data_IF_598115362387
#
_entry.id   IF_598115362387
#
_cell.length_a   1.000
_cell.length_b   1.000
_cell.length_c   1.000
_cell.angle_alpha   90.00
_cell.angle_beta   90.00
_cell.angle_gamma   90.00
#
_symmetry.space_group_name_H-M   'P 1'
#
loop_
_entity.id
_entity.type
_entity.pdbx_description
1 polymer ?
#
# COMPACT_ATOMS: atom_id res chain seq x y z
N UNK A 1 7.98 15.25 14.47
CA UNK A 1 8.50 14.93 13.38
C UNK A 1 8.74 13.20 13.80
N UNK A 2 7.76 12.38 12.72
CA UNK A 2 7.25 11.34 12.78
C UNK A 2 8.43 10.14 12.08
N UNK A 3 9.43 10.01 13.09
CA UNK A 3 10.95 9.27 11.93
C UNK A 3 10.80 7.98 13.30
N UNK A 4 10.28 6.78 12.59
CA UNK A 4 10.75 5.61 13.11
C UNK A 4 11.82 5.27 12.21
N UNK A 5 12.82 4.21 12.82
CA UNK A 5 14.10 4.06 12.08
C UNK A 5 13.41 2.55 11.49
N UNK A 6 14.01 1.61 10.80
CA UNK A 6 13.95 0.44 9.85
C UNK A 6 13.71 -0.63 11.03
N UNK A 7 13.09 -2.00 11.02
CA UNK A 7 13.57 -3.03 11.99
C UNK A 7 14.42 -3.47 11.61
N UNK A 8 15.35 -4.32 12.16
CA UNK A 8 16.38 -5.60 12.52
C UNK A 8 15.79 -6.35 11.24
N UNK A 9 16.27 -6.79 10.00
CA UNK A 9 16.42 -7.58 9.06
C UNK A 9 16.72 -8.92 9.13
N UNK A 10 16.72 -10.08 8.61
CA UNK A 10 17.52 -11.26 8.43
C UNK A 10 17.94 -11.09 6.88
N UNK A 11 19.05 -11.46 6.12
CA UNK A 11 19.79 -11.06 5.21
C UNK A 11 18.86 -11.66 4.03
N UNK A 12 17.66 -12.70 3.96
CA UNK A 12 16.81 -13.14 2.88
C UNK A 12 15.99 -11.98 3.01
N UNK A 13 15.41 -11.40 4.22
CA UNK A 13 14.33 -10.10 3.67
C UNK A 13 15.20 -9.07 3.46
N UNK A 14 16.04 -8.66 3.54
CA UNK A 14 16.54 -7.44 3.29
C UNK A 14 17.34 -7.52 1.53
N UNK A 15 17.19 -8.64 1.31
CA UNK A 15 17.09 -9.33 -0.09
C UNK A 15 15.63 -8.64 -1.07
N UNK A 16 14.87 -9.29 -0.30
CA UNK A 16 13.12 -9.21 -0.94
C UNK A 16 13.12 -7.77 -0.97
N UNK A 17 13.39 -7.01 0.40
CA UNK A 17 13.18 -5.41 0.49
C UNK A 17 14.03 -4.79 -0.31
N UNK A 18 15.16 -4.93 -1.02
CA UNK A 18 15.70 -4.00 -2.15
C UNK A 18 15.57 -4.44 -3.13
N UNK A 19 14.95 -5.76 -3.67
CA UNK A 19 14.24 -5.75 -4.78
C UNK A 19 13.41 -5.52 -5.14
N UNK A 20 12.57 -5.16 -4.25
CA UNK A 20 10.75 -4.36 -4.51
C UNK A 20 10.96 -3.03 -4.44
N UNK A 21 12.24 -2.38 -3.48
CA UNK A 21 12.94 -0.80 -3.91
C UNK A 21 13.16 -0.56 -5.57
N UNK A 22 13.45 -1.42 -5.76
CA UNK A 22 14.49 -1.30 -7.40
C UNK A 22 12.65 -1.27 -8.58
N UNK A 23 12.31 -2.41 -8.31
CA UNK A 23 10.95 -2.70 -9.07
C UNK A 23 10.20 -1.41 -8.95
N UNK A 24 9.86 -0.79 -7.86
CA UNK A 24 9.37 0.31 -7.42
C UNK A 24 9.68 1.63 -8.71
N UNK A 25 11.32 1.58 -8.09
CA UNK A 25 11.90 3.08 -9.12
C UNK A 25 11.48 2.54 -10.15
N UNK A 26 11.72 1.69 -10.89
CA UNK A 26 11.80 1.04 -11.99
C UNK A 26 10.52 1.59 -12.83
N UNK A 27 9.65 1.32 -12.15
CA UNK A 27 7.91 1.85 -12.59
C UNK A 27 7.67 3.27 -12.49
N UNK A 28 8.45 3.75 -11.51
CA UNK A 28 8.85 5.60 -11.58
C UNK A 28 7.56 5.76 -10.43
N UNK A 29 7.32 4.67 -9.51
CA UNK A 29 6.20 4.84 -8.20
C UNK A 29 6.50 5.14 -7.17
N UNK A 30 8.30 4.94 -6.93
CA UNK A 30 9.20 5.73 -5.75
C UNK A 30 9.88 6.59 -6.18
N UNK A 31 10.12 6.85 -5.54
CA UNK A 31 11.59 7.89 -5.55
C UNK A 31 12.60 8.64 -5.02
N UNK A 32 14.30 8.22 -4.85
CA UNK A 32 14.78 8.45 -4.13
C UNK A 32 15.15 10.36 -3.46
N UNK A 33 14.61 10.45 -2.00
CA UNK A 33 14.84 12.13 -1.62
C UNK A 33 16.48 12.30 -2.40
N UNK A 34 16.97 13.26 -2.42
CA UNK A 34 18.17 13.65 -2.26
C UNK A 34 19.13 14.07 -0.83
N UNK A 35 19.88 14.15 -0.83
CA UNK A 35 21.10 14.13 0.36
C UNK A 35 20.56 15.17 1.29
N UNK A 36 19.81 16.53 0.67
CA UNK A 36 19.46 17.86 1.22
C UNK A 36 18.28 17.72 1.48
N UNK A 37 17.31 16.69 1.37
CA UNK A 37 15.80 16.57 1.35
C UNK A 37 15.90 16.77 2.89
N UNK A 38 14.71 17.35 3.41
CA UNK A 38 14.54 16.87 4.61
C UNK A 38 13.31 16.31 4.60
N UNK A 39 13.34 15.42 5.55
CA UNK A 39 12.45 13.89 5.41
C UNK A 39 11.94 14.53 6.82
N UNK A 40 10.94 14.95 7.17
CA UNK A 40 9.69 15.01 7.97
C UNK A 40 8.73 13.66 8.57
N UNK A 41 8.91 12.69 7.89
CA UNK A 41 8.55 11.36 8.67
C UNK A 41 9.03 10.22 7.59
N UNK A 42 8.95 9.44 8.56
CA UNK A 42 9.66 8.46 7.90
C UNK A 42 9.01 6.89 8.72
N UNK A 43 8.58 5.98 7.96
CA UNK A 43 7.60 4.90 8.30
C UNK A 43 9.00 3.10 7.94
N UNK A 44 9.12 2.24 8.29
CA UNK A 44 9.98 1.09 8.54
C UNK A 44 8.52 0.26 7.14
N UNK A 45 9.68 -0.18 6.22
CA UNK A 45 9.09 -1.55 5.50
C UNK A 45 9.21 -2.90 6.28
N UNK A 46 8.70 -3.59 6.46
CA UNK A 46 8.21 -4.96 6.84
C UNK A 46 8.20 -5.82 5.30
N UNK A 47 8.44 -7.70 5.51
CA UNK A 47 8.16 -8.46 4.33
C UNK A 47 7.39 -9.10 5.40
N UNK A 48 6.13 -9.54 4.81
CA UNK A 48 5.38 -10.72 5.69
C UNK A 48 5.30 -11.93 4.40
N UNK A 49 5.82 -12.86 5.22
CA UNK A 49 6.00 -14.39 4.03
C UNK A 49 4.37 -15.28 4.77
N UNK A 50 3.94 -15.62 3.65
CA UNK A 50 2.88 -16.59 3.37
C UNK A 50 2.93 -16.86 1.98
N UNK A 51 2.40 -18.61 2.49
CA UNK A 51 2.90 -19.72 1.18
C UNK A 51 3.93 -19.53 -0.15
N UNK A 52 5.35 -19.46 0.86
CA UNK A 52 6.09 -19.61 -0.45
C UNK A 52 6.30 -17.66 -1.12
N UNK A 53 5.48 -16.96 -0.79
CA UNK A 53 5.30 -15.67 -1.34
C UNK A 53 5.47 -14.90 -0.31
N UNK A 54 5.98 -13.40 -0.22
CA UNK A 54 5.88 -12.26 0.18
C UNK A 54 5.19 -11.16 -0.06
N UNK A 55 4.68 -10.52 1.01
CA UNK A 55 4.06 -9.18 0.38
C UNK A 55 5.27 -7.88 1.28
N UNK A 56 5.25 -6.85 0.58
CA UNK A 56 5.95 -5.63 0.98
C UNK A 56 5.05 -4.83 1.54
N UNK A 57 5.28 -4.43 2.67
CA UNK A 57 4.35 -3.85 3.63
C UNK A 57 5.28 -2.35 4.45
N UNK A 58 4.53 -1.37 3.92
CA UNK A 58 4.51 -0.34 4.91
C UNK A 58 3.96 -0.01 6.10
N UNK A 59 4.61 0.33 7.43
CA UNK A 59 3.96 -0.55 8.40
C UNK A 59 3.19 1.46 9.25
N UNK A 60 2.37 1.85 8.51
CA UNK A 60 1.77 2.88 8.59
C UNK A 60 0.69 3.94 9.89
N UNK A 61 1.07 2.22 10.53
CA UNK A 61 -0.32 2.18 11.88
C UNK A 61 0.04 3.83 12.39
N UNK A 62 1.16 4.29 12.92
CA UNK A 62 1.51 5.78 13.44
C UNK A 62 0.79 6.78 12.72
N UNK A 63 1.01 6.82 11.50
CA UNK A 63 0.98 7.65 10.63
C UNK A 63 -0.67 7.74 10.47
N UNK A 64 -1.43 6.37 10.54
CA UNK A 64 -2.39 6.46 10.21
C UNK A 64 -3.56 6.78 11.85
N UNK A 65 -3.01 7.09 12.83
CA UNK A 65 -3.79 7.35 13.88
C UNK A 65 -3.24 9.11 13.97
N UNK A 66 -1.97 9.70 13.36
CA UNK A 66 -2.85 11.03 13.16
C UNK A 66 -3.45 11.77 11.80
N UNK A 67 -3.46 11.06 11.22
CA UNK A 67 -4.57 11.48 9.80
C UNK A 67 -5.94 11.18 10.11
N UNK A 68 -6.50 12.39 10.12
CA UNK A 68 -8.00 12.37 10.13
C UNK A 68 -8.63 11.69 8.80
N UNK A 69 -9.23 10.57 9.48
CA UNK A 69 -9.85 9.73 8.45
C UNK A 69 -11.00 10.71 7.71
N UNK A 70 -10.87 10.48 6.17
CA UNK A 70 -11.76 11.44 5.54
C UNK A 70 -12.91 10.77 4.95
N UNK A 71 -13.89 10.42 5.02
CA UNK A 71 -15.11 9.43 4.92
C UNK A 71 -15.40 10.02 3.05
N UNK A 72 -15.31 8.89 2.32
CA UNK A 72 -15.98 8.67 1.64
C UNK A 72 -16.66 7.83 1.21
N UNK A 73 -17.90 8.63 0.74
CA UNK A 73 -19.81 7.84 1.54
C UNK A 73 -19.74 6.42 0.15
N UNK A 74 -19.28 5.26 0.80
CA UNK A 74 -19.37 3.80 0.26
C UNK A 74 -20.79 3.36 0.42
N UNK A 75 -21.43 2.62 -0.10
CA UNK A 75 -22.89 2.32 0.12
C UNK A 75 -22.65 1.11 0.47
N UNK A 76 -23.71 1.24 1.56
CA UNK A 76 -23.57 -0.49 2.17
C UNK A 76 -23.84 -1.11 1.05
N UNK A 77 -23.66 -2.77 1.49
CA UNK A 77 -23.64 -3.55 0.36
C UNK A 77 -24.80 -3.51 -0.34
N UNK A 78 -26.16 -3.81 0.64
CA UNK A 78 -27.35 -4.29 0.25
C UNK A 78 -27.99 -3.48 -0.64
N UNK A 79 -27.70 -2.09 -0.33
CA UNK A 79 -28.08 -0.63 -0.81
C UNK A 79 -27.72 -0.70 -2.20
N UNK A 80 -26.51 -1.33 -2.21
CA UNK A 80 -25.79 -1.25 -4.23
C UNK A 80 -26.53 -2.66 -4.61
N UNK A 81 -26.84 -3.57 -3.92
CA UNK A 81 -27.49 -5.04 -4.50
C UNK A 81 -29.24 -4.86 -4.54
N UNK A 82 -29.87 -3.68 -4.33
CA UNK A 82 -31.05 -3.74 -4.59
C UNK A 82 -30.88 -2.85 -6.06
N UNK A 83 -30.34 -2.46 -6.26
CA UNK A 83 -30.00 -1.72 -7.39
C UNK A 83 -30.21 -2.76 -9.39
N UNK A 84 -29.69 -3.89 -8.58
CA UNK A 84 -29.19 -4.91 -9.95
C UNK A 84 -30.11 -5.83 -10.31
N UNK A 85 -31.13 -5.73 -9.19
CA UNK A 85 -32.26 -7.76 -9.40
C UNK A 85 -33.03 -7.34 -10.74
N UNK A 86 -32.79 -5.98 -11.43
CA UNK A 86 -33.89 -6.00 -12.98
C UNK A 86 -33.35 -6.60 -14.38
N UNK A 87 -31.31 -6.89 -13.57
CA UNK A 87 -30.95 -6.79 -14.95
C UNK A 87 -30.72 -8.55 -15.34
N UNK A 88 -30.85 -8.69 -16.64
CA UNK A 88 -30.89 -10.05 -17.09
C UNK A 88 -29.49 -10.72 -17.02
N UNK A 89 -28.21 -10.10 -17.02
CA UNK A 89 -26.96 -10.48 -17.41
C UNK A 89 -26.30 -9.38 -16.30
N UNK A 90 -25.38 -9.79 -15.66
CA UNK A 90 -23.93 -9.02 -15.23
C UNK A 90 -22.75 -9.60 -15.54
N UNK A 91 -22.16 -8.40 -15.97
CA UNK A 91 -20.46 -8.28 -16.11
C UNK A 91 -19.72 -7.72 -14.82
N UNK A 92 -19.01 -8.48 -14.10
CA UNK A 92 -18.05 -7.98 -13.06
C UNK A 92 -16.75 -7.63 -13.49
N UNK A 93 -15.90 -6.31 -13.54
CA UNK A 93 -14.26 -6.24 -14.13
C UNK A 93 -14.40 -5.48 -12.75
N UNK A 94 -12.54 -6.71 -12.63
CA UNK A 94 -11.71 -5.59 -11.27
C UNK A 94 -10.59 -5.02 -11.74
N UNK A 95 -11.09 -4.06 -10.92
CA UNK A 95 -9.77 -3.02 -11.22
C UNK A 95 -8.56 -3.47 -10.67
N UNK A 96 -7.42 -4.27 -10.77
CA UNK A 96 -6.41 -4.69 -10.31
C UNK A 96 -5.45 -3.30 -10.27
N UNK A 97 -4.78 -3.08 -9.05
CA UNK A 97 -3.86 -2.17 -8.73
C UNK A 97 -4.10 -1.16 -8.81
N UNK A 98 -5.60 -0.73 -8.58
CA UNK A 98 -5.35 0.79 -8.05
C UNK A 98 -5.09 1.76 -7.80
N UNK A 99 -4.61 1.36 -6.40
CA UNK A 99 -3.60 2.09 -5.71
C UNK A 99 -1.98 2.51 -6.03
N UNK A 100 -1.77 1.74 -6.93
CA UNK A 100 -0.14 1.90 -7.95
C UNK A 100 -0.63 2.47 -9.54
N UNK A 101 -1.79 3.23 -9.52
CA UNK A 101 -1.87 4.00 -10.71
C UNK A 101 -1.53 5.52 -10.48
N UNK A 102 -0.67 5.97 -11.62
CA UNK A 102 -0.09 7.21 -11.25
C UNK A 102 -1.46 8.16 -11.73
#
# INVERSE_FOLDING_TARGET
MLRRPSYPESPETRKAIEKNVNELLDMDVIRKIGNNGIVEVTTPVLIIWHDSKYRFCGDFQEQNSYKKAEMYHIPRIPHSLDKQDKFKYITKMDCMKVSDQN
#
